data_IF_681365089368
#
_entry.id   IF_681365089368
#
_cell.length_a   1.000
_cell.length_b   1.000
_cell.length_c   1.000
_cell.angle_alpha   90.00
_cell.angle_beta   90.00
_cell.angle_gamma   90.00
#
_symmetry.space_group_name_H-M   'P 1'
#
loop_
_entity.id
_entity.type
_entity.pdbx_description
1 polymer ?
#
# COMPACT_ATOMS: atom_id res chain seq x y z
N UNK A 1 -11.42 -16.41 5.85
CA UNK A 1 -11.32 -14.82 6.31
C UNK A 1 -12.20 -13.95 5.36
N UNK A 2 -12.46 -13.00 5.76
CA UNK A 2 -12.65 -11.98 4.85
C UNK A 2 -11.28 -11.49 4.15
N UNK A 3 -11.44 -11.28 2.42
CA UNK A 3 -10.59 -10.34 1.82
C UNK A 3 -10.04 -9.25 2.63
N UNK A 4 -8.40 -8.89 2.84
CA UNK A 4 -7.88 -7.69 2.92
C UNK A 4 -7.69 -6.66 2.37
N UNK A 5 -7.55 -5.43 2.70
CA UNK A 5 -6.59 -4.60 1.81
C UNK A 5 -5.88 -3.55 2.59
N UNK A 6 -4.45 -4.06 1.76
CA UNK A 6 -3.09 -3.39 2.95
C UNK A 6 -2.14 -2.05 2.02
N UNK A 7 -2.20 -1.50 2.64
CA UNK A 7 -1.31 -0.36 1.54
C UNK A 7 0.04 -0.29 2.78
N UNK A 8 0.95 -0.55 2.28
CA UNK A 8 2.76 -0.66 2.37
C UNK A 8 3.17 0.66 1.99
N UNK A 9 3.57 1.99 2.25
CA UNK A 9 4.65 3.01 1.92
C UNK A 9 6.26 3.02 3.16
N UNK A 10 6.57 3.73 2.53
CA UNK A 10 8.09 3.80 3.03
C UNK A 10 8.92 4.29 1.87
N UNK A 11 10.30 4.51 2.29
CA UNK A 11 11.06 4.70 1.32
C UNK A 11 11.54 3.83 0.34
N UNK A 12 12.46 4.24 -0.53
CA UNK A 12 13.03 2.96 -1.48
C UNK A 12 14.05 2.43 -0.59
N UNK A 13 13.99 0.83 -0.91
CA UNK A 13 14.67 -0.08 -0.34
C UNK A 13 13.98 -0.52 1.16
N UNK A 14 12.97 0.26 1.97
CA UNK A 14 12.73 -0.16 2.87
C UNK A 14 11.88 -1.47 3.16
N UNK A 15 11.89 -2.17 1.91
CA UNK A 15 11.18 -3.76 2.08
C UNK A 15 9.90 -4.44 1.70
N UNK A 16 9.19 -2.87 1.07
CA UNK A 16 8.09 -2.97 0.74
C UNK A 16 7.35 -3.74 -0.47
N UNK A 17 8.83 -4.45 -1.40
CA UNK A 17 8.15 -5.33 -2.73
C UNK A 17 8.75 -6.61 -2.04
N UNK A 18 9.64 -6.81 -0.78
CA UNK A 18 9.70 -8.23 -0.36
C UNK A 18 8.55 -8.80 0.30
N UNK A 19 8.35 -7.82 1.73
CA UNK A 19 6.45 -8.15 2.20
C UNK A 19 5.43 -8.30 1.08
N UNK A 20 5.41 -7.83 0.10
CA UNK A 20 4.41 -8.10 -1.23
C UNK A 20 4.47 -9.08 -1.65
N UNK A 21 6.08 -9.27 -2.19
CA UNK A 21 6.35 -10.89 -2.81
C UNK A 21 6.07 -11.96 -2.37
N UNK A 22 6.73 -11.55 -0.55
CA UNK A 22 6.49 -12.94 0.37
C UNK A 22 4.88 -13.48 0.29
N UNK A 23 4.10 -12.68 -0.04
CA UNK A 23 2.32 -13.08 0.08
C UNK A 23 2.61 -14.20 -1.26
N UNK A 24 3.46 -14.27 -2.14
CA UNK A 24 2.99 -15.13 -3.42
C UNK A 24 4.29 -16.21 -3.24
N UNK A 25 5.33 -15.85 -2.61
CA UNK A 25 6.50 -17.15 -2.45
C UNK A 25 6.92 -17.00 -1.13
N UNK A 26 7.81 -17.81 -0.67
CA UNK A 26 9.00 -18.24 0.55
C UNK A 26 9.80 -17.59 0.19
N UNK A 27 10.69 -16.64 0.55
CA UNK A 27 11.87 -16.16 -0.35
C UNK A 27 12.99 -17.07 0.63
N UNK A 28 13.03 -17.70 1.25
CA UNK A 28 13.98 -18.77 2.24
C UNK A 28 13.99 -20.47 1.46
N UNK A 29 12.87 -20.65 1.24
CA UNK A 29 12.67 -22.14 0.35
C UNK A 29 12.36 -22.05 -1.13
N UNK A 30 11.97 -21.23 -1.71
CA UNK A 30 11.68 -20.73 -2.69
C UNK A 30 10.14 -21.44 -3.05
N UNK A 31 9.76 -21.88 -1.96
CA UNK A 31 8.19 -22.40 -2.30
C UNK A 31 7.01 -21.49 -3.03
N UNK A 32 6.18 -21.37 -3.52
CA UNK A 32 5.39 -21.24 -4.01
C UNK A 32 4.26 -21.05 -2.81
N UNK A 33 3.67 -20.39 -2.28
CA UNK A 33 2.56 -19.76 -1.55
C UNK A 33 1.56 -19.69 -1.82
N UNK A 34 1.22 -18.93 -2.96
CA UNK A 34 0.28 -18.82 -3.88
C UNK A 34 0.13 -18.99 -5.28
N UNK A 35 -0.06 -20.36 -5.83
CA UNK A 35 0.09 -20.61 -6.97
C UNK A 35 -0.77 -19.69 -8.14
N UNK A 36 -1.86 -19.02 -7.64
CA UNK A 36 -2.42 -18.16 -8.33
C UNK A 36 -2.36 -16.71 -7.68
N UNK A 37 -0.96 -16.48 -7.07
CA UNK A 37 -1.00 -15.05 -6.66
C UNK A 37 -0.52 -14.50 -8.10
N UNK A 38 -0.53 -13.04 -8.13
CA UNK A 38 -0.65 -11.91 -9.02
C UNK A 38 0.30 -10.75 -8.67
N UNK A 39 1.90 -10.89 -8.95
CA UNK A 39 2.22 -9.56 -9.12
C UNK A 39 2.45 -8.53 -9.49
N UNK A 40 1.54 -7.72 -9.91
CA UNK A 40 1.23 -6.66 -10.42
C UNK A 40 2.25 -5.07 -10.55
N UNK A 41 3.20 -5.45 -11.38
CA UNK A 41 4.46 -4.37 -11.16
C UNK A 41 4.46 -3.08 -12.37
N UNK A 42 4.39 -1.50 -11.72
CA UNK A 42 4.65 -0.93 -12.67
C UNK A 42 6.21 -0.26 -12.40
N UNK A 43 6.45 0.15 -13.61
CA UNK A 43 8.13 0.20 -13.47
C UNK A 43 8.74 -0.85 -13.59
N UNK A 44 9.74 -0.78 -13.19
CA UNK A 44 11.18 -1.78 -12.82
C UNK A 44 11.60 -2.00 -11.61
N UNK A 45 11.20 -3.33 -11.04
CA UNK A 45 11.95 -3.47 -9.91
C UNK A 45 13.18 -4.16 -9.87
N UNK A 46 14.58 -3.87 -9.52
CA UNK A 46 15.93 -4.21 -9.93
C UNK A 46 16.04 -5.07 -8.89
N UNK A 47 15.37 -5.10 -8.24
CA UNK A 47 15.92 -6.43 -6.80
C UNK A 47 15.92 -7.73 -7.58
N UNK A 48 17.61 -8.13 -7.31
CA UNK A 48 17.27 -9.40 -7.97
C UNK A 48 17.25 -10.90 -7.17
N UNK A 49 16.57 -10.44 -6.16
CA UNK A 49 16.41 -11.02 -5.05
C UNK A 49 14.75 -11.70 -4.52
N UNK A 50 14.48 -11.11 -5.93
CA UNK A 50 12.76 -11.38 -5.50
C UNK A 50 12.52 -12.74 -6.76
N UNK A 51 12.63 -14.06 -5.89
CA UNK A 51 12.47 -14.82 -7.03
C UNK A 51 10.79 -15.24 -7.66
N UNK A 52 9.72 -14.27 -7.57
CA UNK A 52 8.82 -14.64 -8.16
C UNK A 52 8.71 -15.29 -9.29
N UNK A 53 8.29 -16.37 -9.91
CA UNK A 53 8.10 -16.85 -11.37
C UNK A 53 7.48 -16.13 -11.82
N UNK A 54 7.83 -16.08 -13.02
CA UNK A 54 7.30 -14.90 -14.56
C UNK A 54 5.76 -15.74 -14.67
N UNK A 55 5.38 -16.52 -14.56
CA UNK A 55 4.13 -16.77 -14.69
C UNK A 55 3.13 -15.78 -13.32
N UNK A 56 3.60 -15.61 -12.64
CA UNK A 56 2.92 -15.07 -11.32
C UNK A 56 3.03 -13.03 -11.44
N UNK A 57 3.90 -12.72 -12.42
CA UNK A 57 4.18 -11.07 -13.00
C UNK A 57 3.53 -11.22 -13.85
N UNK A 58 2.86 -9.78 -13.83
CA UNK A 58 2.08 -8.99 -14.76
C UNK A 58 2.60 -7.32 -14.83
N UNK A 59 4.03 -7.02 -15.81
CA UNK A 59 4.80 -5.60 -15.58
C UNK A 59 4.18 -4.85 -17.03
N UNK A 60 4.24 -3.76 -16.35
CA UNK A 60 4.12 -2.84 -17.36
C UNK A 60 4.94 -1.52 -16.81
N UNK A 61 5.75 -1.74 -18.28
CA UNK A 61 6.79 -0.52 -18.58
C UNK A 61 6.20 0.63 -18.31
N UNK A 62 7.09 2.16 -17.37
CA UNK A 62 6.96 2.93 -17.54
C UNK A 62 7.76 3.90 -19.25
N UNK A 63 6.58 4.00 -19.59
CA UNK A 63 7.12 4.82 -20.81
C UNK A 63 6.28 6.03 -21.04
N UNK A 64 7.47 7.04 -20.28
CA UNK A 64 7.20 8.48 -20.40
C UNK A 64 6.40 9.23 -22.17
N UNK A 65 6.86 8.35 -23.09
CA UNK A 65 6.31 8.55 -24.23
C UNK A 65 5.34 8.26 -24.87
N UNK A 66 4.63 7.63 -24.10
CA UNK A 66 3.37 6.55 -24.33
C UNK A 66 2.77 6.61 -22.47
N UNK A 67 2.40 7.71 -21.91
CA UNK A 67 1.94 7.37 -20.44
C UNK A 67 0.49 7.19 -20.72
N UNK A 68 -0.14 7.44 -21.52
CA UNK A 68 -1.58 7.33 -21.96
C UNK A 68 -1.70 5.60 -22.03
N UNK A 69 -1.25 5.03 -23.33
CA UNK A 69 -1.17 3.76 -23.45
C UNK A 69 -1.24 2.78 -22.04
N UNK A 70 0.44 2.87 -21.59
CA UNK A 70 0.71 2.26 -20.24
C UNK A 70 -0.57 2.37 -18.93
N UNK A 71 -1.08 3.52 -19.03
CA UNK A 71 -2.45 3.88 -18.19
C UNK A 71 -3.62 2.69 -18.20
N UNK A 72 -3.82 3.05 -19.96
CA UNK A 72 -5.00 2.33 -20.11
C UNK A 72 -4.98 0.75 -20.20
N UNK A 73 -3.58 0.31 -20.32
CA UNK A 73 -3.15 -1.28 -20.06
C UNK A 73 -2.96 -1.73 -18.97
N UNK A 74 -2.64 -0.62 -17.78
CA UNK A 74 -3.38 -0.83 -16.11
C UNK A 74 -4.40 -1.12 -16.07
N UNK A 75 -5.53 -0.05 -16.50
CA UNK A 75 -6.93 -0.14 -16.20
C UNK A 75 -7.89 -1.55 -16.44
N UNK A 76 -7.52 -1.60 -17.64
CA UNK A 76 -7.64 -2.61 -18.75
C UNK A 76 -7.61 -3.96 -17.96
N UNK A 77 -6.50 -4.42 -17.76
CA UNK A 77 -6.08 -5.54 -16.94
C UNK A 77 -6.43 -5.59 -16.19
N UNK A 78 -6.76 -4.26 -14.99
CA UNK A 78 -7.41 -4.55 -13.70
C UNK A 78 -8.80 -4.87 -14.05
N UNK A 79 -9.71 -4.67 -15.06
CA UNK A 79 -10.99 -4.63 -15.36
C UNK A 79 -11.02 -6.07 -15.67
N UNK A 80 -10.00 -6.18 -16.62
CA UNK A 80 -10.08 -8.00 -16.94
C UNK A 80 -9.58 -9.03 -15.26
N UNK A 81 -9.73 -8.31 -14.41
CA UNK A 81 -9.27 -9.14 -13.14
C UNK A 81 -10.62 -9.23 -12.93
N UNK A 82 -11.32 -8.21 -12.90
CA UNK A 82 -12.72 -8.74 -12.51
C UNK A 82 -13.43 -8.67 -12.87
N UNK A 83 -13.65 -8.96 -14.18
CA UNK A 83 -14.50 -9.75 -14.86
C UNK A 83 -14.37 -11.54 -14.91
N UNK A 84 -13.09 -11.70 -14.67
CA UNK A 84 -12.18 -13.16 -14.61
C UNK A 84 -12.84 -13.49 -13.11
N UNK A 85 -12.69 -12.77 -12.06
CA UNK A 85 -13.05 -12.95 -10.46
C UNK A 85 -14.47 -13.23 -11.04
N UNK A 86 -15.23 -12.26 -11.08
CA UNK A 86 -16.98 -12.50 -11.50
C UNK A 86 -17.26 -14.31 -12.36
N UNK A 87 -16.52 -14.74 -12.96
CA UNK A 87 -16.34 -16.24 -13.37
C UNK A 87 -15.90 -17.03 -12.43
N UNK A 88 -15.59 -16.94 -10.88
CA UNK A 88 -15.15 -17.89 -10.33
C UNK A 88 -13.62 -17.70 -10.56
N UNK A 89 -12.48 -17.26 -11.44
CA UNK A 89 -11.13 -17.82 -11.66
C UNK A 89 -11.11 -16.14 -10.60
N UNK A 90 -10.72 -16.18 -9.41
CA UNK A 90 -10.17 -15.92 -8.56
C UNK A 90 -8.45 -16.13 -8.11
N UNK A 91 -7.48 -15.14 -8.09
CA UNK A 91 -6.11 -15.35 -7.34
C UNK A 91 -6.36 -15.31 -5.78
N UNK A 92 -5.11 -16.33 -5.49
CA UNK A 92 -5.07 -16.24 -4.19
C UNK A 92 -4.35 -14.78 -3.69
N UNK A 93 -3.92 -13.79 -4.25
CA UNK A 93 -3.58 -12.88 -3.65
C UNK A 93 -3.22 -11.86 -4.65
N UNK A 94 -3.55 -10.58 -4.78
CA UNK A 94 -2.86 -9.33 -5.36
C UNK A 94 -1.91 -8.56 -4.71
N UNK A 95 -0.37 -8.59 -5.73
CA UNK A 95 0.28 -7.67 -5.05
C UNK A 95 0.30 -6.67 -6.11
N UNK A 96 0.05 -5.31 -5.87
CA UNK A 96 -0.02 -4.10 -7.10
C UNK A 96 0.83 -3.03 -6.14
N UNK A 97 1.96 -3.43 -7.13
CA UNK A 97 3.69 -2.36 -6.59
C UNK A 97 3.62 -1.13 -7.35
N UNK A 98 3.47 -0.14 -7.13
CA UNK A 98 3.67 0.90 -7.76
C UNK A 98 2.19 2.29 -7.70
N UNK A 99 1.78 2.34 -6.72
CA UNK A 99 0.66 3.46 -6.70
C UNK A 99 1.49 5.05 -7.14
N UNK A 100 2.61 5.04 -6.38
CA UNK A 100 3.41 6.51 -6.68
C UNK A 100 3.75 6.57 -7.96
N UNK A 101 4.00 5.58 -8.52
CA UNK A 101 4.68 5.38 -9.95
C UNK A 101 4.06 5.78 -11.29
N UNK A 102 2.54 5.19 -10.68
CA UNK A 102 1.17 5.18 -11.34
C UNK A 102 1.05 6.66 -11.45
N UNK A 103 0.91 7.67 -10.26
CA UNK A 103 0.89 9.11 -10.28
C UNK A 103 1.71 9.54 -11.27
N UNK A 104 2.88 9.00 -10.65
CA UNK A 104 3.87 10.02 -11.65
C UNK A 104 3.78 9.83 -13.66
N UNK A 105 3.27 8.47 -13.75
CA UNK A 105 2.97 8.39 -15.20
C UNK A 105 1.80 9.33 -15.14
N UNK A 106 0.69 9.57 -14.57
CA UNK A 106 -0.65 10.29 -15.08
C UNK A 106 0.27 11.75 -15.43
N UNK A 107 1.19 12.25 -13.99
CA UNK A 107 1.52 13.43 -14.17
C UNK A 107 1.93 13.90 -15.89
N UNK A 108 2.69 13.24 -16.38
CA UNK A 108 3.53 12.67 -17.77
C UNK A 108 2.41 12.83 -18.80
N UNK A 109 1.27 12.59 -18.51
CA UNK A 109 0.33 12.77 -19.28
C UNK A 109 0.19 14.37 -19.51
N UNK A 110 -0.13 14.89 -18.31
CA UNK A 110 -0.29 16.54 -18.79
C UNK A 110 0.26 16.81 -19.24
N UNK A 111 1.90 16.74 -18.50
CA UNK A 111 2.95 17.75 -19.26
C UNK A 111 3.34 17.15 -20.71
N UNK A 112 2.72 16.17 -21.48
CA UNK A 112 3.05 16.29 -22.71
C UNK A 112 1.96 16.51 -23.83
N UNK A 113 0.80 16.63 -23.13
CA UNK A 113 -0.58 16.86 -23.34
C UNK A 113 -1.41 17.82 -22.42
N UNK A 114 -0.94 19.42 -22.09
CA UNK A 114 -1.47 20.35 -21.91
C UNK A 114 -2.98 19.96 -22.17
N UNK A 115 -3.86 19.35 -21.24
CA UNK A 115 -5.50 19.52 -21.28
C UNK A 115 -5.51 20.86 -21.12
N UNK A 116 -6.62 21.59 -21.88
CA UNK A 116 -7.21 22.50 -22.24
C UNK A 116 -6.86 23.89 -20.93
N UNK A 117 -6.34 24.99 -21.06
CA UNK A 117 -6.00 26.14 -20.00
C UNK A 117 -6.51 26.38 -18.78
N UNK A 118 -7.53 24.92 -18.47
CA UNK A 118 -8.08 24.96 -17.01
C UNK A 118 -6.78 24.12 -16.28
N UNK A 119 -6.16 24.87 -14.97
CA UNK A 119 -5.20 24.50 -14.28
C UNK A 119 -5.77 23.32 -13.13
N UNK A 120 -7.30 22.99 -13.30
CA UNK A 120 -7.91 21.98 -12.76
C UNK A 120 -8.28 20.57 -13.41
N UNK A 121 -7.83 20.49 -15.25
CA UNK A 121 -7.81 19.47 -15.70
C UNK A 121 -6.86 18.69 -15.24
N UNK A 122 -6.09 18.54 -14.85
CA UNK A 122 -4.83 17.63 -14.26
C UNK A 122 -4.97 16.63 -13.32
N UNK A 123 -5.94 17.67 -12.17
CA UNK A 123 -6.27 17.83 -10.87
C UNK A 123 -7.51 16.35 -11.19
N UNK A 124 -8.77 16.55 -11.92
CA UNK A 124 -9.33 15.91 -12.56
C UNK A 124 -9.06 14.61 -12.77
N UNK A 125 -8.12 15.03 -14.19
CA UNK A 125 -7.92 13.60 -14.49
C UNK A 125 -6.83 12.55 -13.66
N UNK A 126 -5.80 13.23 -13.07
CA UNK A 126 -5.22 12.36 -11.79
C UNK A 126 -6.51 11.61 -11.30
N UNK A 127 -7.51 12.27 -10.28
CA UNK A 127 -8.25 12.22 -9.14
C UNK A 127 -8.90 10.96 -10.02
N UNK A 128 -9.74 10.86 -11.37
CA UNK A 128 -10.21 10.72 -12.07
C UNK A 128 -9.88 8.71 -11.82
N UNK A 129 -8.25 8.66 -12.62
CA UNK A 129 -7.78 7.42 -12.87
C UNK A 129 -7.19 7.03 -11.60
N UNK A 130 -6.72 7.87 -10.73
CA UNK A 130 -6.50 7.02 -9.40
C UNK A 130 -7.51 6.52 -8.37
N UNK A 131 -8.71 7.33 -8.49
CA UNK A 131 -10.17 6.55 -8.16
C UNK A 131 -10.76 5.24 -8.71
N UNK A 132 -10.41 5.29 -10.23
CA UNK A 132 -10.58 4.45 -11.25
C UNK A 132 -9.72 2.59 -10.40
N UNK A 133 -8.68 2.89 -10.36
CA UNK A 133 -7.79 1.95 -10.20
C UNK A 133 -8.32 1.18 -8.80
N UNK A 134 -8.07 2.21 -7.70
CA UNK A 134 -8.82 2.36 -5.86
C UNK A 134 -10.00 1.41 -5.84
N UNK A 135 -10.93 1.84 -6.73
CA UNK A 135 -12.33 1.27 -6.64
C UNK A 135 -12.32 -0.28 -7.26
N UNK A 136 -11.67 -0.45 -8.16
CA UNK A 136 -11.47 -1.50 -8.93
C UNK A 136 -10.47 -2.48 -7.99
N UNK A 137 -9.39 -1.98 -7.52
CA UNK A 137 -8.72 -3.14 -6.43
C UNK A 137 -9.41 -3.17 -5.06
N UNK A 138 -10.32 -2.06 -4.78
CA UNK A 138 -11.20 -2.15 -3.25
C UNK A 138 -12.22 -3.15 -3.69
N UNK A 139 -12.42 -3.75 -4.88
CA UNK A 139 -13.84 -4.39 -5.04
C UNK A 139 -13.78 -5.80 -4.79
N UNK A 140 -14.81 -5.97 -3.84
CA UNK A 140 -15.40 -7.40 -3.51
C UNK A 140 -14.91 -8.66 -4.42
N UNK A 141 -15.53 -8.33 -5.60
CA UNK A 141 -15.69 -9.59 -6.42
C UNK A 141 -14.22 -10.02 -6.74
N UNK A 142 -12.95 -9.06 -6.26
CA UNK A 142 -11.92 -9.84 -6.12
C UNK A 142 -11.32 -10.94 -5.60
N UNK A 143 -12.07 -10.73 -4.50
CA UNK A 143 -12.78 -12.05 -3.88
C UNK A 143 -11.06 -12.28 -2.78
N UNK A 144 -9.66 -11.72 -2.96
CA UNK A 144 -8.70 -11.96 -2.39
C UNK A 144 -7.69 -11.13 -1.80
N UNK A 145 -7.04 -11.01 -0.76
CA UNK A 145 -6.16 -10.22 -0.45
C UNK A 145 -5.95 -9.33 -1.25
N UNK A 146 -5.35 -7.76 -0.81
CA UNK A 146 -4.69 -6.75 -1.86
C UNK A 146 -3.75 -6.46 -1.08
N UNK A 147 -2.57 -6.26 -1.40
CA UNK A 147 -1.68 -5.77 -0.92
C UNK A 147 -0.94 -4.42 -2.20
N UNK A 148 -1.09 -3.59 -1.79
CA UNK A 148 -0.70 -2.22 -2.41
C UNK A 148 0.33 -2.10 -2.09
N UNK A 149 1.44 -0.93 -2.57
CA UNK A 149 2.76 -0.01 -2.43
C UNK A 149 2.61 1.07 -2.69
N UNK A 150 3.09 2.41 -1.74
CA UNK A 150 3.76 3.64 -2.29
C UNK A 150 4.82 3.94 -1.49
N UNK A 151 5.15 4.95 -2.05
CA UNK A 151 6.68 5.68 -1.79
C UNK A 151 6.16 6.51 -0.42
N UNK A 152 7.08 7.03 0.50
CA UNK A 152 6.45 7.86 1.58
C UNK A 152 6.39 9.09 0.82
N UNK A 153 5.82 10.05 0.98
CA UNK A 153 5.47 11.80 0.70
C UNK A 153 6.13 12.23 2.12
N UNK A 154 6.23 13.65 2.91
CA UNK A 154 6.66 14.35 3.72
C UNK A 154 5.74 15.21 3.49
N UNK A 155 4.80 15.52 4.64
CA UNK A 155 4.05 16.87 4.79
C UNK A 155 5.24 18.25 4.61
N UNK A 156 4.98 19.15 4.25
CA UNK A 156 5.69 20.19 4.51
C UNK A 156 5.11 21.19 6.00
N UNK A 157 6.21 21.24 6.62
CA UNK A 157 5.72 22.52 8.10
C UNK A 157 6.20 23.69 7.07
N UNK A 158 4.33 24.62 7.44
CA UNK A 158 4.42 26.04 6.80
C UNK A 158 5.90 26.75 7.64
N UNK A 159 6.21 27.25 6.74
CA UNK A 159 7.42 28.52 7.37
C UNK A 159 6.34 29.75 8.14
N UNK A 160 6.72 29.78 8.94
CA UNK A 160 5.74 30.93 10.03
C UNK A 160 6.63 32.29 9.34
N UNK A 161 6.01 33.48 9.67
CA UNK A 161 6.86 35.04 9.39
C UNK A 161 6.82 35.09 11.04
N UNK A 162 8.06 35.16 11.27
CA UNK A 162 8.45 35.56 12.70
C UNK A 162 7.86 37.35 12.93
N UNK A 163 7.72 37.62 12.04
CA UNK A 163 6.77 39.59 11.83
C UNK A 163 5.43 39.15 12.28
N UNK A 164 4.61 38.63 11.14
CA UNK A 164 2.98 38.72 11.50
C UNK A 164 2.94 37.52 11.72
N UNK A 165 3.40 36.38 12.40
CA UNK A 165 2.96 35.07 13.47
C UNK A 165 2.17 34.17 11.94
N UNK A 166 1.88 34.47 11.06
CA UNK A 166 1.28 33.67 9.52
C UNK A 166 2.34 32.75 9.49
N UNK A 167 1.69 31.21 9.52
CA UNK A 167 2.37 30.34 8.62
C UNK A 167 1.75 30.38 7.12
N UNK A 168 2.57 29.84 6.60
CA UNK A 168 2.09 29.93 4.90
C UNK A 168 2.82 28.58 4.74
N UNK A 169 1.81 28.01 3.70
CA UNK A 169 2.35 26.94 2.87
C UNK A 169 2.97 25.40 3.69
N UNK A 170 1.90 25.42 4.95
CA UNK A 170 2.06 24.51 5.81
C UNK A 170 0.66 22.93 5.16
N UNK A 171 1.17 21.45 4.94
CA UNK A 171 -0.07 20.87 4.51
C UNK A 171 -0.86 20.85 5.63
N UNK A 172 -2.21 20.56 5.75
CA UNK A 172 -3.54 20.83 6.39
C UNK A 172 -3.01 19.41 8.24
N UNK A 173 -2.67 18.47 7.31
CA UNK A 173 -2.54 17.64 8.11
C UNK A 173 -1.03 17.47 9.15
N UNK A 174 -0.46 18.47 8.83
CA UNK A 174 0.88 18.26 9.71
C UNK A 174 1.03 18.01 10.88
N UNK A 175 -0.09 18.11 11.47
CA UNK A 175 -0.72 18.05 12.89
C UNK A 175 -0.44 16.77 13.52
N UNK A 176 -1.21 15.98 12.41
CA UNK A 176 -1.10 14.83 13.10
C UNK A 176 -0.32 13.76 12.75
N UNK A 177 0.00 13.89 11.42
CA UNK A 177 1.43 12.80 10.67
C UNK A 177 2.21 13.67 9.97
N UNK A 178 3.95 13.33 9.70
CA UNK A 178 4.54 14.18 8.84
C UNK A 178 4.75 13.21 7.50
N UNK A 179 4.68 12.06 7.88
CA UNK A 179 5.12 11.11 6.61
C UNK A 179 3.65 10.30 6.25
N UNK A 180 3.54 10.57 5.05
CA UNK A 180 2.31 9.77 4.03
C UNK A 180 2.58 8.68 3.16
N UNK A 181 1.43 7.81 2.53
CA UNK A 181 1.93 7.98 1.37
C UNK A 181 1.74 8.60 -0.09
N UNK A 182 3.52 8.78 -0.67
CA UNK A 182 3.67 9.66 -1.62
C UNK A 182 2.81 10.02 -2.98
N UNK A 183 1.55 10.58 -3.22
CA UNK A 183 0.65 10.63 -3.86
C UNK A 183 0.25 12.16 -4.03
N UNK A 184 -0.37 12.18 -4.88
CA UNK A 184 -0.64 14.32 -5.47
C UNK A 184 -2.01 14.78 -4.32
N UNK A 185 -2.12 15.66 -3.85
CA UNK A 185 -3.44 16.31 -3.94
C UNK A 185 -3.91 15.50 -2.94
N UNK A 186 -5.70 15.47 -3.83
CA UNK A 186 -6.56 14.32 -2.86
C UNK A 186 -6.46 13.13 -2.50
N UNK A 187 -5.79 12.33 -3.63
CA UNK A 187 -5.41 10.93 -3.15
C UNK A 187 -4.52 10.36 -2.13
N UNK A 188 -3.35 11.64 -1.39
CA UNK A 188 -2.62 11.65 -0.18
C UNK A 188 -3.93 11.05 0.82
N UNK A 189 -4.98 11.63 0.78
CA UNK A 189 -5.46 11.86 2.02
C UNK A 189 -6.61 10.72 2.16
N UNK A 190 -6.93 10.35 0.81
CA UNK A 190 -8.11 9.40 0.56
C UNK A 190 -7.31 7.78 0.44
N UNK A 191 -6.69 7.58 -0.20
CA UNK A 191 -6.09 6.50 -0.39
C UNK A 191 -6.16 5.28 0.87
N UNK A 192 -5.21 5.91 1.73
CA UNK A 192 -5.87 5.24 3.32
C UNK A 192 -7.13 4.55 3.58
N UNK A 193 -8.19 5.30 3.08
CA UNK A 193 -9.47 4.97 3.38
C UNK A 193 -10.05 3.58 2.51
N UNK A 194 -9.70 3.61 1.40
CA UNK A 194 -9.71 2.32 0.52
C UNK A 194 -9.08 1.06 1.16
N UNK A 195 -8.27 1.24 2.24
CA UNK A 195 -7.79 0.16 2.39
C UNK A 195 -8.01 0.02 4.28
N UNK A 196 -8.24 -1.44 4.47
CA UNK A 196 -7.94 -1.97 5.83
C UNK A 196 -7.29 -1.75 6.59
N UNK A 197 -5.95 -1.67 6.15
CA UNK A 197 -4.63 -1.62 7.28
C UNK A 197 -3.55 -0.89 6.22
N UNK A 198 -3.10 0.45 6.52
CA UNK A 198 -2.02 1.23 6.16
C UNK A 198 -0.63 1.30 6.90
N UNK A 199 0.20 1.19 6.51
CA UNK A 199 1.40 0.30 7.19
C UNK A 199 3.12 1.17 6.65
N UNK A 200 3.27 2.01 7.69
CA UNK A 200 5.06 2.71 7.15
C UNK A 200 6.00 1.85 7.50
N UNK A 201 6.83 1.41 6.54
CA UNK A 201 8.32 0.94 6.34
C UNK A 201 9.58 1.37 6.43
N UNK A 202 10.21 0.90 6.93
CA UNK A 202 11.45 2.30 7.05
C UNK A 202 12.68 1.17 7.19
N UNK A 203 14.01 0.95 6.35
CA UNK A 203 15.11 0.35 6.60
C UNK A 203 16.14 1.21 7.62
N UNK A 204 16.44 0.41 8.42
CA UNK A 204 17.22 0.91 9.62
C UNK A 204 18.62 0.04 9.44
N UNK A 205 19.83 1.06 9.21
CA UNK A 205 21.08 0.51 9.08
C UNK A 205 21.34 -0.54 10.45
N UNK A 206 21.92 -1.58 10.34
CA UNK A 206 22.33 -2.48 11.52
C UNK A 206 24.01 -2.73 10.47
N UNK A 207 24.78 -3.50 11.83
CA UNK A 207 26.44 -3.92 11.96
C UNK A 207 26.03 -5.27 11.01
N UNK A 208 25.17 -6.15 11.32
CA UNK A 208 24.61 -6.95 10.30
C UNK A 208 24.20 -6.76 8.66
N UNK A 209 23.64 -5.90 8.79
CA UNK A 209 22.91 -5.58 7.50
C UNK A 209 21.78 -4.69 7.62
N UNK A 210 21.14 -4.29 6.92
CA UNK A 210 19.37 -3.25 6.64
C UNK A 210 18.58 -4.51 7.49
N UNK A 211 17.95 -3.93 8.41
CA UNK A 211 16.79 -3.90 8.99
C UNK A 211 15.72 -3.46 8.80
N UNK A 212 14.30 -3.87 8.07
CA UNK A 212 13.40 -3.83 7.47
C UNK A 212 12.07 -3.41 8.28
N UNK A 213 11.95 -2.65 9.54
CA UNK A 213 11.23 -2.16 10.01
C UNK A 213 9.77 -1.96 9.48
N UNK A 214 8.60 -2.96 9.95
CA UNK A 214 7.20 -1.83 9.93
C UNK A 214 6.51 -1.54 10.81
N UNK A 215 5.93 -0.63 10.85
CA UNK A 215 5.14 0.37 11.77
C UNK A 215 3.66 -0.55 12.15
N UNK A 216 3.12 -0.44 13.10
CA UNK A 216 1.94 -1.37 13.24
C UNK A 216 0.81 -0.71 13.81
N UNK A 217 1.74 0.43 14.66
CA UNK A 217 0.98 1.24 15.66
C UNK A 217 1.28 2.28 14.85
N UNK A 218 0.64 3.49 15.14
CA UNK A 218 0.65 4.94 15.04
C UNK A 218 1.48 5.55 16.15
N UNK A 219 2.47 5.68 16.04
CA UNK A 219 3.44 6.63 16.72
C UNK A 219 4.23 7.91 16.13
N UNK A 220 3.83 8.70 16.17
CA UNK A 220 4.54 10.35 16.21
C UNK A 220 4.13 10.41 14.51
N UNK A 221 5.30 10.58 13.77
CA UNK A 221 5.24 11.08 12.84
C UNK A 221 4.86 10.34 11.39
N UNK A 222 4.32 9.12 11.89
CA UNK A 222 3.48 8.04 10.63
C UNK A 222 2.42 8.01 10.26
N UNK A 223 1.41 7.96 9.37
CA UNK A 223 0.30 7.53 9.09
C UNK A 223 0.28 6.32 9.23
N UNK A 224 -0.82 5.56 10.26
CA UNK A 224 -1.23 4.20 10.29
C UNK A 224 -2.41 4.11 10.60
N UNK A 225 -2.73 3.07 9.50
CA UNK A 225 -4.15 2.79 9.79
C UNK A 225 -4.31 1.35 9.86
N UNK A 226 -5.14 0.96 11.48
CA UNK A 226 -5.44 -0.67 11.32
C UNK A 226 -7.08 -0.19 11.38
N UNK A 227 -7.15 -1.41 10.76
CA UNK A 227 -8.78 -1.95 10.03
C UNK A 227 -9.92 -2.00 11.38
N UNK A 228 -9.52 -2.37 12.57
CA UNK A 228 -9.77 -2.87 13.88
C UNK A 228 -9.63 -2.08 14.88
N UNK A 229 -9.26 -1.18 14.97
CA UNK A 229 -9.26 -0.72 16.62
C UNK A 229 -9.68 -0.54 17.40
N UNK A 230 -10.61 -0.63 17.13
CA UNK A 230 -12.12 -0.44 18.83
C UNK A 230 -12.49 -2.34 18.86
N UNK A 231 -12.24 -2.93 18.10
CA UNK A 231 -12.45 -4.39 18.55
C UNK A 231 -11.22 -5.46 18.76
N UNK A 232 -9.82 -4.76 18.89
CA UNK A 232 -9.34 -5.26 19.11
C UNK A 232 -9.17 -5.91 20.72
N UNK A 233 -9.08 -7.07 21.04
CA UNK A 233 -8.76 -7.36 22.71
C UNK A 233 -7.45 -7.60 23.11
N UNK A 234 -6.24 -7.35 22.03
CA UNK A 234 -5.16 -7.49 22.01
C UNK A 234 -4.68 -6.68 21.53
N UNK A 235 -3.41 -5.87 21.98
CA UNK A 235 -2.72 -4.91 21.48
C UNK A 235 -1.86 -5.60 20.25
N UNK A 236 -1.79 -5.14 19.09
CA UNK A 236 -0.74 -5.39 18.48
C UNK A 236 0.52 -4.58 18.70
N UNK A 237 1.79 -5.63 18.01
CA UNK A 237 3.13 -4.96 18.43
C UNK A 237 3.63 -3.66 17.79
N UNK A 238 4.20 -2.88 18.43
CA UNK A 238 4.60 -1.33 17.74
C UNK A 238 5.08 -1.42 16.71
N UNK A 239 5.62 -2.67 16.32
CA UNK A 239 6.80 -2.80 14.93
C UNK A 239 6.90 -4.20 14.60
N UNK A 240 7.21 -4.66 13.25
CA UNK A 240 7.22 -5.97 13.07
C UNK A 240 9.34 -5.70 12.40
N UNK A 241 9.99 -6.41 12.80
CA UNK A 241 10.97 -6.43 11.91
C UNK A 241 11.85 -7.40 11.04
N UNK A 242 11.52 -6.88 9.65
CA UNK A 242 12.00 -7.96 9.01
C UNK A 242 10.83 -9.30 8.42
N UNK A 243 9.59 -8.61 8.51
CA UNK A 243 8.56 -9.54 8.31
C UNK A 243 8.40 -9.81 6.97
N UNK A 244 7.35 -11.06 6.79
CA UNK A 244 6.79 -11.68 5.39
C UNK A 244 5.61 -11.60 6.01
N UNK A 245 4.73 -11.45 4.92
CA UNK A 245 3.04 -10.90 4.73
C UNK A 245 2.39 -12.26 5.54
N UNK A 246 2.96 -13.25 5.50
CA UNK A 246 2.27 -14.44 6.66
C UNK A 246 2.42 -13.72 7.92
N UNK A 247 3.74 -13.73 8.36
CA UNK A 247 3.57 -13.33 9.76
C UNK A 247 3.08 -12.20 10.05
N UNK A 248 3.24 -11.34 9.19
CA UNK A 248 2.13 -9.80 9.21
C UNK A 248 0.80 -10.59 9.51
N UNK A 249 0.23 -10.87 8.51
CA UNK A 249 -1.41 -12.11 8.97
C UNK A 249 -1.53 -12.89 10.02
N UNK A 250 -0.64 -13.30 10.56
CA UNK A 250 -0.68 -14.09 11.77
C UNK A 250 -0.58 -13.22 13.09
N UNK A 251 0.05 -12.20 13.22
CA UNK A 251 -0.26 -11.28 14.08
C UNK A 251 -1.25 -10.35 14.21
N UNK A 252 -2.26 -9.74 13.28
CA UNK A 252 -3.36 -9.45 12.58
C UNK A 252 -4.40 -10.39 13.07
N UNK A 253 -4.47 -11.71 13.04
CA UNK A 253 -5.36 -12.91 13.33
C UNK A 253 -5.14 -12.89 14.60
N UNK A 254 -3.94 -13.05 14.98
CA UNK A 254 -3.88 -13.12 16.79
C UNK A 254 -4.57 -12.07 17.41
N UNK A 255 -4.35 -10.55 17.02
CA UNK A 255 -5.13 -9.95 17.79
C UNK A 255 -6.38 -9.47 17.64
N UNK A 256 -7.00 -9.84 16.56
CA UNK A 256 -8.22 -10.23 16.55
C UNK A 256 -8.98 -11.11 17.02
N UNK A 257 -8.31 -12.15 17.46
CA UNK A 257 -9.04 -13.14 18.84
C UNK A 257 -9.98 -12.67 19.57
N UNK A 258 -10.72 -12.98 20.18
CA UNK A 258 -11.61 -12.49 21.61
C UNK A 258 -10.09 -13.31 22.59
N UNK A 259 -10.25 -12.59 23.56
CA UNK A 259 -9.48 -13.10 24.62
C UNK A 259 -10.56 -14.01 25.57
N UNK A 260 -10.39 -14.86 25.03
CA UNK A 260 -11.20 -16.32 26.04
C UNK A 260 -11.10 -16.50 27.23
N UNK A 261 -11.82 -15.11 28.15
CA UNK A 261 -11.94 -15.31 29.73
C UNK A 261 -11.94 -17.05 30.48
N UNK A 262 -10.60 -17.46 30.46
CA UNK A 262 -10.99 -18.53 31.31
C UNK A 262 -11.90 -18.25 32.33
N UNK A 263 -13.58 -18.85 32.01
CA UNK A 263 -13.96 -18.59 33.51
C UNK A 263 -13.16 -19.26 34.56
N UNK A 264 -12.85 -18.57 35.43
CA UNK A 264 -12.48 -18.57 37.08
C UNK A 264 -13.44 -20.10 37.70
N UNK A 265 -12.85 -20.71 37.02
CA UNK A 265 -13.29 -22.49 37.91
C UNK A 265 -13.55 -21.68 39.38
N UNK A 266 -14.78 -22.05 40.12
CA UNK A 266 -15.72 -21.01 40.91
C UNK A 266 -15.19 -22.27 42.39
N UNK A 267 -14.26 -21.61 42.68
CA UNK A 267 -14.28 -22.62 44.16
C UNK A 267 -15.11 -22.35 45.24
N UNK A 268 -16.04 -23.30 44.96
CA UNK A 268 -16.99 -23.82 45.42
C UNK A 268 -16.52 -23.93 47.20
N UNK A 269 -16.64 -23.31 48.17
CA UNK A 269 -16.64 -23.89 49.52
C UNK A 269 -17.62 -24.90 49.87
#
# INVERSE_FOLDING_TARGET
MTPQRYNLYGQGGSGKSYIGTSAIIDHETDELLAPKGLWIQIGQERNPNLHVPEANIKRFNVDVLQPHACITGVIDFLKGLQVAAAKGQVADVIFFDGYTELDILIGYVHDMQPLENDKWSEWRYRKTIMTAVTQILDSAVLGCDIITTARVGQLKKGVTDRRTGETTGADPDFVNSRYFPQMDGWMRYNLPSYHDWCFYLEAEDSINGAIHRMHLVQDGDFFIKNGLSHRWKKPLPNHLDSATFQQLKQVIDHAGKPIIQKEKEGVSK
#
